data_IF_801784204666
#
_entry.id   IF_801784204666
#
_cell.length_a   1.000
_cell.length_b   1.000
_cell.length_c   1.000
_cell.angle_alpha   90.00
_cell.angle_beta   90.00
_cell.angle_gamma   90.00
#
_symmetry.space_group_name_H-M   'P 1'
#
loop_
_entity.id
_entity.type
_entity.pdbx_description
1 polymer ?
#
# COMPACT_ATOMS: atom_id res chain seq x y z
N UNK A 1 -11.73 36.94 35.57
CA UNK A 1 -11.40 37.12 33.84
C UNK A 1 -9.37 36.17 34.29
N UNK A 2 -8.84 36.03 35.08
CA UNK A 2 -7.65 35.24 34.63
C UNK A 2 -7.77 34.22 34.89
N UNK A 3 -8.48 32.99 34.96
CA UNK A 3 -8.36 31.88 34.90
C UNK A 3 -8.96 31.52 33.52
N UNK A 4 -10.00 32.49 32.47
CA UNK A 4 -10.55 32.06 31.52
C UNK A 4 -9.56 32.37 30.32
N UNK A 5 -8.12 33.41 30.52
CA UNK A 5 -7.21 33.91 29.73
C UNK A 5 -6.19 32.45 29.44
N UNK A 6 -6.24 32.21 30.90
CA UNK A 6 -4.94 30.72 31.04
C UNK A 6 -5.46 29.17 30.00
N UNK A 7 -6.91 29.34 30.18
CA UNK A 7 -7.49 28.28 29.97
C UNK A 7 -7.52 28.17 28.16
N UNK A 8 -7.93 29.88 27.60
CA UNK A 8 -7.66 30.03 26.24
C UNK A 8 -6.25 29.60 25.59
N UNK A 9 -5.20 30.30 26.24
CA UNK A 9 -3.60 29.71 25.72
C UNK A 9 -3.07 28.33 25.75
N UNK A 10 -3.66 27.39 26.73
CA UNK A 10 -3.42 26.03 27.10
C UNK A 10 -4.17 25.50 25.95
N UNK A 11 -5.42 25.82 25.34
CA UNK A 11 -6.15 25.49 24.22
C UNK A 11 -5.68 25.84 22.56
N UNK A 12 -4.68 26.82 22.71
CA UNK A 12 -4.18 27.39 21.59
C UNK A 12 -2.39 26.22 21.45
N UNK A 13 -2.17 25.66 22.48
CA UNK A 13 -0.73 25.23 22.04
C UNK A 13 -0.90 23.96 21.95
N UNK A 14 -2.47 22.85 22.22
CA UNK A 14 -2.40 21.82 21.73
C UNK A 14 -3.13 21.85 19.95
N UNK A 15 -3.49 22.75 19.70
CA UNK A 15 -4.13 22.94 18.28
C UNK A 15 -2.61 22.79 16.97
N UNK A 16 -1.65 23.84 17.88
CA UNK A 16 0.12 23.87 17.30
C UNK A 16 0.90 22.35 17.23
N UNK A 17 0.85 21.81 18.38
CA UNK A 17 1.37 20.52 18.19
C UNK A 17 0.97 19.29 16.96
N UNK A 18 -0.70 19.57 17.06
CA UNK A 18 -1.06 18.42 16.59
C UNK A 18 -0.70 18.52 14.47
N UNK A 19 -0.77 19.99 14.57
CA UNK A 19 -0.32 21.06 13.17
C UNK A 19 0.74 20.40 12.63
N UNK A 20 1.91 20.37 13.28
CA UNK A 20 3.11 20.04 13.51
C UNK A 20 3.50 18.87 13.32
N UNK A 21 3.14 17.56 13.73
CA UNK A 21 2.78 16.26 14.11
C UNK A 21 2.70 15.74 12.76
N UNK A 22 0.79 16.51 12.05
CA UNK A 22 0.61 16.07 10.37
C UNK A 22 1.73 16.52 9.54
N UNK A 23 2.28 17.81 9.84
CA UNK A 23 3.16 18.19 8.61
C UNK A 23 4.46 17.32 8.69
N UNK A 24 4.82 16.82 10.07
CA UNK A 24 6.21 15.96 9.89
C UNK A 24 5.87 14.70 9.44
N UNK A 25 4.54 14.05 9.65
CA UNK A 25 3.95 12.78 8.78
C UNK A 25 4.18 13.03 7.37
N UNK A 26 4.06 14.05 6.76
CA UNK A 26 3.94 14.28 5.49
C UNK A 26 5.21 14.31 4.82
N UNK A 27 6.19 14.84 5.60
CA UNK A 27 7.72 14.84 4.93
C UNK A 27 8.32 13.65 5.49
N UNK A 28 7.71 12.90 6.08
CA UNK A 28 8.46 11.45 6.31
C UNK A 28 7.97 10.84 4.52
N UNK A 29 6.68 10.72 4.99
CA UNK A 29 5.98 9.90 3.32
C UNK A 29 6.44 10.60 1.75
N UNK A 30 6.79 11.58 2.14
CA UNK A 30 7.28 12.58 0.87
C UNK A 30 8.75 12.09 0.71
N UNK A 31 9.59 11.80 1.21
CA UNK A 31 11.02 11.14 1.13
C UNK A 31 11.31 9.94 0.87
N UNK A 32 10.26 9.01 1.40
CA UNK A 32 10.15 7.74 0.92
C UNK A 32 9.18 7.41 -0.12
N UNK A 33 8.46 8.10 -0.97
CA UNK A 33 8.03 8.05 -1.94
C UNK A 33 9.10 8.86 -2.85
N UNK A 34 10.09 9.90 -2.40
CA UNK A 34 11.16 10.13 -3.63
C UNK A 34 11.88 8.77 -3.39
N UNK A 35 12.04 8.32 -2.61
CA UNK A 35 13.85 7.21 -2.56
C UNK A 35 12.79 6.09 -3.33
N UNK A 36 11.90 5.94 -3.20
CA UNK A 36 11.37 4.81 -3.90
C UNK A 36 11.35 5.14 -5.67
N UNK A 37 10.80 6.48 -5.35
CA UNK A 37 10.62 6.84 -6.98
C UNK A 37 11.77 7.13 -8.11
N UNK A 38 12.87 7.17 -7.08
CA UNK A 38 14.64 6.73 -7.61
C UNK A 38 14.76 5.69 -8.33
N UNK A 39 14.44 4.80 -8.47
CA UNK A 39 14.43 3.59 -8.78
C UNK A 39 13.91 3.95 -10.16
N UNK A 40 14.35 3.02 -11.63
CA UNK A 40 13.38 3.58 -12.47
C UNK A 40 12.60 2.21 -12.55
N UNK A 41 12.68 1.08 -11.63
CA UNK A 41 11.61 -0.03 -11.72
C UNK A 41 12.24 -0.62 -10.31
N UNK A 42 11.48 -1.02 -9.51
CA UNK A 42 11.21 -1.89 -8.15
C UNK A 42 10.69 -3.33 -7.97
N UNK A 43 11.74 -4.30 -7.57
CA UNK A 43 11.34 -5.48 -7.15
C UNK A 43 10.94 -6.16 -5.65
N UNK A 44 10.00 -6.28 -4.92
CA UNK A 44 9.74 -6.25 -3.79
C UNK A 44 9.27 -7.40 -3.33
N UNK A 45 10.16 -8.37 -2.46
CA UNK A 45 9.52 -9.64 -1.63
C UNK A 45 9.08 -8.85 -0.29
N UNK A 46 8.34 -9.42 -0.60
CA UNK A 46 7.05 -9.50 0.69
C UNK A 46 6.33 -10.68 1.29
N UNK A 47 6.13 -10.34 3.02
CA UNK A 47 5.23 -11.35 3.20
C UNK A 47 4.09 -10.81 3.58
N UNK A 48 2.81 -11.57 2.89
CA UNK A 48 1.36 -11.21 3.19
C UNK A 48 0.73 -11.48 4.05
N UNK A 49 0.30 -11.16 5.62
CA UNK A 49 -0.33 -11.83 6.66
C UNK A 49 -1.53 -11.04 6.43
N UNK A 50 -3.15 -11.98 6.49
CA UNK A 50 -4.29 -11.98 7.14
C UNK A 50 -4.76 -12.41 8.40
N UNK A 51 -5.14 -11.63 8.89
CA UNK A 51 -5.86 -11.49 10.44
C UNK A 51 -7.20 -11.38 10.92
N UNK A 52 -7.65 -12.30 11.63
CA UNK A 52 -8.89 -11.93 12.21
C UNK A 52 -8.44 -12.83 13.69
N UNK A 53 -8.86 -11.70 14.61
CA UNK A 53 -8.42 -12.21 15.88
C UNK A 53 -9.49 -12.76 16.86
N UNK A 54 -10.88 -12.33 15.87
CA UNK A 54 -12.09 -12.87 16.78
C UNK A 54 -12.26 -14.65 16.06
N UNK A 55 -11.72 -14.98 14.95
CA UNK A 55 -12.06 -15.38 14.12
C UNK A 55 -11.07 -16.94 13.94
N UNK A 56 -9.76 -16.32 14.86
CA UNK A 56 -8.56 -16.98 15.09
C UNK A 56 -7.65 -17.61 13.98
N UNK A 57 -7.86 -16.72 12.80
CA UNK A 57 -7.13 -16.41 11.65
C UNK A 57 -5.96 -15.92 11.71
N UNK A 58 -5.15 -16.28 11.49
CA UNK A 58 -3.64 -15.54 10.98
C UNK A 58 -3.08 -16.62 9.83
N UNK A 59 -2.98 -16.30 8.92
CA UNK A 59 -2.50 -16.94 7.82
C UNK A 59 -1.50 -15.92 6.71
N UNK A 60 -0.26 -16.48 6.73
CA UNK A 60 0.69 -15.94 5.98
C UNK A 60 1.67 -16.61 4.82
N UNK A 61 1.45 -15.23 3.62
CA UNK A 61 1.88 -16.49 2.46
C UNK A 61 3.10 -15.49 1.82
N UNK A 62 4.15 -15.90 0.93
CA UNK A 62 4.86 -15.09 -0.05
C UNK A 62 4.87 -14.79 -1.15
N UNK A 63 5.27 -13.29 -1.16
CA UNK A 63 4.26 -12.36 -2.34
C UNK A 63 5.84 -11.97 -3.09
N UNK A 64 6.04 -11.89 -4.39
CA UNK A 64 6.40 -10.87 -5.15
C UNK A 64 6.11 -10.17 -6.00
N UNK A 65 6.16 -8.64 -5.93
CA UNK A 65 5.50 -7.63 -6.40
C UNK A 65 6.80 -7.17 -7.15
N UNK A 66 6.36 -6.70 -9.23
CA UNK A 66 7.34 -5.69 -9.60
C UNK A 66 6.63 -4.12 -10.02
N UNK A 67 7.17 -3.61 -10.15
CA UNK A 67 6.74 -2.14 -10.10
C UNK A 67 7.64 -1.22 -11.38
N UNK A 68 6.66 -0.56 -12.73
CA UNK A 68 7.61 0.40 -13.04
C UNK A 68 6.46 1.50 -13.65
N UNK A 69 6.70 2.49 -12.86
CA UNK A 69 5.56 3.91 -13.33
C UNK A 69 4.43 3.33 -13.06
N UNK A 70 3.33 3.51 -13.63
CA UNK A 70 1.61 2.72 -13.03
C UNK A 70 1.79 1.67 -13.18
N UNK A 71 2.68 0.50 -14.23
CA UNK A 71 2.61 -0.66 -14.17
C UNK A 71 3.39 -1.78 -13.19
N UNK A 72 2.37 -2.72 -13.17
CA UNK A 72 2.38 -3.74 -11.68
C UNK A 72 2.31 -5.26 -12.54
N UNK A 73 3.35 -6.04 -11.39
CA UNK A 73 3.04 -7.39 -11.35
C UNK A 73 3.24 -7.89 -10.20
N UNK A 74 1.90 -8.57 -9.45
CA UNK A 74 2.11 -9.25 -7.97
C UNK A 74 1.65 -10.53 -8.15
N UNK A 75 2.64 -11.17 -7.47
CA UNK A 75 2.85 -12.91 -7.80
C UNK A 75 2.26 -12.81 -5.96
N UNK A 76 1.23 -13.48 -5.78
CA UNK A 76 1.23 -13.47 -4.71
C UNK A 76 0.01 -14.72 -4.53
N UNK A 77 -0.36 -16.25 -3.26
CA UNK A 77 -1.43 -17.11 -3.17
C UNK A 77 -1.76 -17.44 -4.56
N UNK A 78 -0.97 -17.76 -5.35
CA UNK A 78 -1.26 -18.64 -6.38
C UNK A 78 -1.61 -17.91 -7.49
N UNK A 79 -1.99 -16.52 -7.50
CA UNK A 79 -2.66 -15.77 -8.45
C UNK A 79 -1.97 -14.68 -8.71
N UNK A 80 -1.52 -14.67 -10.04
CA UNK A 80 -0.50 -13.30 -10.80
C UNK A 80 -1.60 -11.90 -11.22
N UNK A 81 -1.48 -10.76 -10.74
CA UNK A 81 -2.03 -9.70 -11.08
C UNK A 81 -1.11 -8.82 -11.58
N UNK A 82 -2.15 -8.44 -13.26
CA UNK A 82 -0.73 -7.66 -13.70
C UNK A 82 -1.54 -6.36 -13.98
N UNK A 83 -1.02 -5.46 -13.98
CA UNK A 83 -1.78 -3.85 -14.74
C UNK A 83 -0.75 -3.18 -15.60
N UNK A 84 -1.11 -3.28 -16.80
CA UNK A 84 -0.14 -3.19 -18.14
C UNK A 84 -0.08 -1.24 -18.07
N UNK A 85 -0.57 -0.56 -17.32
CA UNK A 85 -1.41 0.61 -17.52
C UNK A 85 -2.34 1.26 -17.84
N UNK A 86 -3.14 0.82 -18.27
CA UNK A 86 -4.68 0.76 -19.18
C UNK A 86 -5.96 -0.56 -18.37
N UNK A 87 -5.33 -1.95 -18.79
CA UNK A 87 -6.05 -3.04 -18.21
C UNK A 87 -5.58 -4.10 -16.80
N UNK A 88 -6.32 -4.50 -15.98
CA UNK A 88 -6.13 -5.45 -14.91
C UNK A 88 -6.13 -6.55 -15.24
N UNK A 89 -5.11 -7.38 -15.09
CA UNK A 89 -5.12 -9.27 -15.49
C UNK A 89 -5.12 -9.96 -14.56
N UNK A 90 -5.97 -10.84 -13.74
CA UNK A 90 -6.12 -11.69 -12.65
C UNK A 90 -5.65 -13.11 -13.15
N UNK A 91 -4.82 -13.06 -13.44
CA UNK A 91 -4.28 -14.75 -13.75
C UNK A 91 -4.59 -15.36 -12.56
N UNK A 92 -5.13 -17.55 -12.59
CA UNK A 92 -5.47 -17.87 -11.75
C UNK A 92 -5.06 -18.91 -12.47
N UNK A 93 -3.80 -19.55 -12.12
CA UNK A 93 -2.92 -20.68 -12.93
C UNK A 93 -3.97 -21.81 -12.44
N UNK A 94 -4.38 -22.41 -11.29
CA UNK A 94 -5.29 -23.71 -10.55
C UNK A 94 -6.23 -24.02 -11.45
N UNK A 95 -6.67 -22.58 -11.77
CA UNK A 95 -8.08 -22.81 -12.55
C UNK A 95 -8.27 -22.82 -14.02
N UNK A 96 -7.03 -22.66 -14.88
CA UNK A 96 -6.71 -22.19 -15.75
C UNK A 96 -7.38 -20.89 -17.15
N UNK A 97 -7.88 -19.74 -15.67
CA UNK A 97 -8.25 -18.93 -15.99
C UNK A 97 -7.68 -17.38 -15.69
N UNK A 98 -7.99 -16.50 -17.17
CA UNK A 98 -7.35 -14.75 -16.49
C UNK A 98 -8.83 -14.20 -16.72
N UNK A 99 -9.01 -13.73 -15.69
CA UNK A 99 -10.21 -12.07 -15.90
C UNK A 99 -9.34 -11.18 -16.29
N UNK A 100 -9.82 -10.27 -17.17
CA UNK A 100 -9.53 -8.94 -17.56
C UNK A 100 -10.40 -8.04 -17.68
N UNK A 101 -10.27 -7.09 -16.57
CA UNK A 101 -11.04 -5.50 -16.30
C UNK A 101 -10.35 -4.34 -15.89
N UNK A 102 -11.09 -3.17 -16.29
CA UNK A 102 -10.65 -1.82 -16.49
C UNK A 102 -10.56 -1.61 -14.69
N UNK A 103 -9.76 -0.63 -14.48
CA UNK A 103 -9.38 -0.11 -13.24
C UNK A 103 -10.49 0.48 -12.74
N UNK A 104 -11.29 0.11 -11.58
CA UNK A 104 -11.85 0.64 -11.16
C UNK A 104 -11.55 1.96 -9.88
N UNK A 105 -11.64 2.94 -9.69
CA UNK A 105 -11.40 4.23 -8.67
C UNK A 105 -11.93 3.49 -7.41
N UNK A 106 -12.57 2.52 -7.21
CA UNK A 106 -13.55 2.30 -5.98
C UNK A 106 -13.46 1.40 -5.80
N UNK A 107 -12.48 0.03 -6.31
CA UNK A 107 -11.73 -1.39 -5.92
C UNK A 107 -10.70 -1.00 -4.91
N UNK A 108 -11.19 -2.32 -3.87
CA UNK A 108 -10.27 -2.30 -3.02
C UNK A 108 -8.85 -2.20 -2.96
N UNK A 109 -8.23 -1.19 -3.11
CA UNK A 109 -6.75 -0.79 -2.98
C UNK A 109 -5.67 -1.45 -1.78
N UNK A 110 -6.75 -2.79 -1.20
CA UNK A 110 -5.67 -3.33 0.06
C UNK A 110 -4.52 -4.36 -0.36
N UNK A 111 -4.53 -4.61 -1.39
CA UNK A 111 -3.35 -5.23 -2.30
C UNK A 111 -2.50 -4.69 -3.32
N UNK A 112 -3.06 -3.33 -3.92
CA UNK A 112 -2.62 -2.40 -4.55
C UNK A 112 -1.27 -1.79 -4.68
N UNK A 113 -0.27 -2.63 -4.89
CA UNK A 113 1.32 -1.70 -4.64
C UNK A 113 1.62 -0.56 -4.40
N UNK A 114 0.45 -0.15 -5.71
CA UNK A 114 0.71 1.49 -6.12
C UNK A 114 0.37 2.06 -4.99
N UNK A 115 -0.13 1.98 -3.71
CA UNK A 115 -0.73 2.52 -2.23
C UNK A 115 0.74 2.91 -1.98
N UNK A 116 1.85 2.36 -2.40
CA UNK A 116 2.93 3.06 -1.60
C UNK A 116 3.71 4.00 -2.58
N UNK A 117 3.31 4.70 -4.04
CA UNK A 117 3.47 5.55 -4.65
C UNK A 117 2.51 6.68 -4.20
N UNK A 118 1.34 6.31 -3.86
CA UNK A 118 0.40 6.91 -3.21
C UNK A 118 -0.19 7.50 -1.49
N UNK A 119 0.86 6.65 -1.00
CA UNK A 119 0.46 7.01 0.40
C UNK A 119 0.39 8.73 0.61
N UNK A 120 1.30 9.53 -0.04
CA UNK A 120 1.27 10.63 0.50
C UNK A 120 -0.02 11.49 -0.36
N UNK A 121 -1.41 10.43 -1.23
CA UNK A 121 -2.47 11.00 -1.62
C UNK A 121 -3.45 11.61 -0.89
N UNK A 122 -4.21 12.91 -1.25
CA UNK A 122 -5.31 13.77 -0.93
C UNK A 122 -6.18 12.62 -0.37
N UNK A 123 -6.64 11.48 -0.40
CA UNK A 123 -7.69 10.88 -0.37
C UNK A 123 -7.72 10.43 1.46
N UNK A 124 -6.45 10.33 2.77
CA UNK A 124 -6.27 10.43 3.58
C UNK A 124 -5.88 11.66 4.15
N UNK A 125 -6.21 11.21 5.64
CA UNK A 125 -5.21 12.22 6.68
C UNK A 125 -4.35 11.51 7.03
N UNK A 126 -3.21 12.23 7.51
CA UNK A 126 -2.23 11.93 8.10
C UNK A 126 -1.96 11.82 9.36
N UNK A 127 -1.21 10.93 10.45
CA UNK A 127 -1.00 11.18 11.47
C UNK A 127 0.00 10.82 11.79
N UNK A 128 1.03 11.14 12.54
CA UNK A 128 2.70 11.13 13.09
C UNK A 128 2.25 10.27 14.27
N UNK A 129 2.29 8.75 14.75
CA UNK A 129 2.02 7.98 15.98
C UNK A 129 3.29 8.27 16.88
N UNK A 130 4.35 7.39 16.08
CA UNK A 130 5.42 7.72 16.62
C UNK A 130 6.62 8.20 15.99
N UNK A 131 7.96 8.73 16.02
CA UNK A 131 9.18 8.82 15.68
C UNK A 131 10.04 8.36 16.82
N UNK A 132 10.75 7.00 16.45
CA UNK A 132 12.09 6.72 17.53
C UNK A 132 12.86 6.06 17.05
N UNK A 133 13.87 5.97 17.41
CA UNK A 133 15.05 5.07 17.14
C UNK A 133 15.13 5.11 15.39
N UNK A 134 14.88 6.39 14.54
CA UNK A 134 15.13 5.75 13.44
C UNK A 134 13.86 4.90 12.62
N UNK A 135 12.50 5.08 13.38
CA UNK A 135 11.63 4.08 12.85
C UNK A 135 10.07 5.22 13.08
N UNK A 136 9.57 5.72 12.12
CA UNK A 136 8.28 6.34 12.18
C UNK A 136 6.88 5.38 11.88
N UNK A 137 6.23 5.49 12.70
CA UNK A 137 4.51 4.76 12.70
C UNK A 137 3.98 6.09 12.42
N UNK A 138 3.13 5.98 11.19
CA UNK A 138 1.87 7.04 10.50
C UNK A 138 0.89 6.18 10.20
N UNK A 139 -0.14 6.61 11.07
CA UNK A 139 -1.57 5.86 10.45
C UNK A 139 -1.94 7.13 9.31
N UNK A 140 -2.73 6.57 8.83
CA UNK A 140 -3.67 7.27 7.72
C UNK A 140 -5.11 6.94 8.06
N UNK A 141 -5.55 7.73 7.39
CA UNK A 141 -7.24 8.16 7.60
C UNK A 141 -8.31 8.13 6.19
N UNK A 142 -9.27 7.48 5.89
CA UNK A 142 -9.94 7.90 4.73
C UNK A 142 -10.36 9.13 5.32
N UNK A 143 -10.36 10.20 4.11
CA UNK A 143 -11.25 11.17 4.46
C UNK A 143 -12.83 11.15 4.13
N UNK A 144 -12.94 10.24 3.06
CA UNK A 144 -14.12 9.41 3.52
C UNK A 144 -14.46 8.54 3.32
N UNK A 145 -15.85 7.92 3.67
CA UNK A 145 -16.12 6.60 4.21
C UNK A 145 -15.67 5.77 3.76
N UNK A 146 -14.41 4.94 3.25
CA UNK A 146 -14.19 3.60 2.61
C UNK A 146 -15.51 2.55 3.87
N UNK A 147 -15.52 1.62 2.60
CA UNK A 147 -16.20 0.49 3.12
C UNK A 147 -15.61 -0.02 3.71
N UNK A 148 -14.65 -1.04 3.68
CA UNK A 148 -13.87 -2.13 4.45
C UNK A 148 -12.85 -1.86 5.18
N UNK A 149 -12.02 -0.64 4.85
CA UNK A 149 -10.77 0.02 5.65
C UNK A 149 -11.48 1.20 6.79
N UNK A 150 -10.84 0.76 7.98
CA UNK A 150 -11.48 1.87 9.02
C UNK A 150 -9.94 2.47 9.07
N UNK A 151 -8.55 2.90 8.46
CA UNK A 151 -7.13 3.12 8.54
C UNK A 151 -5.95 2.29 8.24
N UNK A 152 -5.05 2.73 7.56
CA UNK A 152 -4.11 2.19 7.63
C UNK A 152 -2.72 2.58 8.03
N UNK A 153 -1.76 1.92 8.65
CA UNK A 153 -0.43 2.43 9.47
C UNK A 153 0.53 1.78 8.09
N UNK A 154 1.11 2.81 8.37
CA UNK A 154 3.23 2.64 7.72
C UNK A 154 3.88 2.74 8.44
N UNK A 155 4.83 2.03 8.97
CA UNK A 155 6.06 1.97 9.85
C UNK A 155 6.99 1.94 8.67
N UNK A 156 7.58 3.19 8.76
CA UNK A 156 9.12 3.68 7.86
C UNK A 156 10.41 3.43 8.80
N UNK A 157 11.55 3.15 7.80
CA UNK A 157 12.65 3.35 8.42
C UNK A 157 13.10 4.63 7.82
N UNK A 158 13.23 5.61 8.96
CA UNK A 158 13.43 7.16 8.58
C UNK A 158 14.90 7.24 8.67
N UNK A 159 15.88 6.29 8.21
CA UNK A 159 17.11 6.59 8.16
C UNK A 159 17.70 6.19 6.46
N UNK A 160 16.91 5.08 6.23
CA UNK A 160 16.48 4.91 4.60
C UNK A 160 15.74 5.25 3.86
N UNK A 161 14.63 5.66 4.77
CA UNK A 161 13.33 6.06 4.07
C UNK A 161 12.56 4.97 3.39
N UNK A 162 12.32 3.82 4.02
CA UNK A 162 12.14 2.36 3.34
C UNK A 162 11.06 2.34 4.06
N UNK A 163 9.51 2.02 3.29
CA UNK A 163 8.46 1.48 4.17
C UNK A 163 8.99 -0.61 4.80
N UNK A 164 9.25 -0.61 6.33
CA UNK A 164 9.25 -1.88 6.73
C UNK A 164 7.39 -2.93 6.76
N UNK A 165 6.67 -1.96 6.76
CA UNK A 165 5.47 -2.82 7.16
C UNK A 165 4.06 -1.88 6.67
N UNK A 166 3.09 -2.11 5.85
CA UNK A 166 1.75 -1.89 5.88
C UNK A 166 0.85 -2.74 6.45
N UNK A 167 -0.03 -1.85 7.14
CA UNK A 167 -1.34 -2.54 7.56
C UNK A 167 -2.67 -1.69 7.69
N UNK A 168 -3.52 -2.84 6.70
CA UNK A 168 -4.86 -2.09 6.18
C UNK A 168 -5.73 -2.60 7.58
N UNK A 169 -6.49 -1.69 8.28
CA UNK A 169 -7.03 -2.37 9.42
C UNK A 169 -8.59 -2.35 8.92
N UNK A 170 -9.30 -3.70 8.86
CA UNK A 170 -10.57 -3.77 8.51
C UNK A 170 -11.31 -3.33 9.50
N UNK A 171 -12.86 -3.09 9.48
CA UNK A 171 -13.78 -2.70 9.78
C UNK A 171 -14.66 -3.87 10.66
N UNK A 172 -14.57 -4.99 9.76
CA UNK A 172 -15.17 -6.16 10.22
C UNK A 172 -13.62 -6.99 10.87
N UNK A 173 -12.84 -6.50 11.07
CA UNK A 173 -11.64 -7.39 12.21
C UNK A 173 -10.63 -8.06 11.05
N UNK A 174 -10.94 -8.17 9.89
CA UNK A 174 -9.99 -8.03 9.00
C UNK A 174 -8.80 -7.44 8.53
N UNK A 175 -8.06 -7.75 8.97
CA UNK A 175 -6.24 -6.62 8.99
C UNK A 175 -5.42 -7.46 8.00
N UNK A 176 -5.03 -7.04 6.96
CA UNK A 176 -4.33 -7.20 6.03
C UNK A 176 -2.75 -6.42 6.22
N UNK A 177 -1.85 -7.56 6.63
CA UNK A 177 -0.14 -6.46 6.72
C UNK A 177 0.65 -7.04 5.77
N UNK A 178 0.95 -6.34 5.27
CA UNK A 178 1.95 -6.74 3.97
C UNK A 178 3.40 -6.16 4.71
N UNK A 179 4.30 -7.19 5.04
CA UNK A 179 5.87 -6.98 5.60
C UNK A 179 6.63 -7.11 4.34
N UNK A 180 7.67 -6.07 4.00
CA UNK A 180 8.42 -5.53 3.26
C UNK A 180 9.58 -6.69 3.81
N UNK A 181 10.40 -7.61 2.80
CA UNK A 181 11.47 -8.39 2.99
C UNK A 181 12.54 -7.74 2.67
N UNK A 182 12.38 -7.70 1.37
CA UNK A 182 12.95 -6.52 0.33
C UNK A 182 12.76 -5.94 -0.68
N UNK A 183 13.13 -4.67 -1.41
CA UNK A 183 13.32 -3.55 -2.28
C UNK A 183 14.31 -3.29 -2.77
N UNK A 184 14.01 -3.29 -4.13
CA UNK A 184 15.25 -3.50 -4.81
C UNK A 184 15.62 -2.98 -6.24
N UNK A 185 16.22 -2.61 -7.05
CA UNK A 185 16.45 -2.42 -8.68
C UNK A 185 15.98 -4.06 -9.16
N UNK A 186 15.05 -3.96 -9.93
CA UNK A 186 15.44 -5.68 -10.83
C UNK A 186 16.62 -5.74 -11.60
N UNK A 187 17.20 -7.10 -11.45
CA UNK A 187 18.12 -7.62 -12.17
C UNK A 187 18.01 -7.73 -13.73
N UNK A 188 16.90 -7.68 -13.99
CA UNK A 188 16.57 -7.74 -15.65
C UNK A 188 15.59 -6.41 -15.97
N UNK A 189 15.90 -5.88 -16.84
CA UNK A 189 15.42 -4.88 -17.68
C UNK A 189 13.91 -4.92 -17.73
N UNK A 190 12.80 -4.38 -17.32
CA UNK A 190 11.63 -5.03 -17.19
C UNK A 190 10.75 -3.87 -18.79
N UNK A 191 9.85 -4.77 -19.31
CA UNK A 191 9.54 -4.16 -20.65
C UNK A 191 8.01 -3.93 -20.33
N UNK A 192 7.01 -3.34 -21.19
CA UNK A 192 5.70 -3.45 -21.08
C UNK A 192 5.24 -4.93 -20.97
N UNK A 193 5.71 -5.83 -21.83
CA UNK A 193 4.61 -7.12 -22.11
C UNK A 193 5.21 -7.84 -21.00
N UNK A 194 6.49 -7.77 -20.14
CA UNK A 194 6.46 -8.19 -18.29
C UNK A 194 5.10 -7.98 -17.42
N UNK A 195 4.15 -6.77 -17.65
CA UNK A 195 3.27 -6.20 -17.15
C UNK A 195 2.11 -6.65 -17.70
N UNK A 196 2.02 -7.37 -18.73
CA UNK A 196 1.33 -8.21 -19.49
C UNK A 196 0.52 -9.62 -19.24
N UNK A 197 -0.79 -9.83 -19.41
CA UNK A 197 -0.73 -11.75 -19.44
C UNK A 197 -0.25 -11.69 -21.02
N UNK A 198 0.53 -12.83 -20.99
CA UNK A 198 0.47 -13.19 -22.44
C UNK A 198 -0.11 -14.30 -23.30
N UNK A 199 -1.14 -14.40 -23.69
CA UNK A 199 -2.35 -15.87 -23.95
C UNK A 199 -1.43 -16.77 -24.97
N UNK A 200 -0.24 -16.32 -25.95
CA UNK A 200 0.48 -17.19 -26.87
C UNK A 200 0.86 -17.89 -25.90
N UNK A 201 1.48 -17.32 -25.09
CA UNK A 201 2.81 -18.81 -23.93
C UNK A 201 1.08 -19.19 -23.06
N UNK A 202 0.32 -18.82 -22.87
CA UNK A 202 -0.84 -19.89 -21.79
C UNK A 202 -2.03 -20.28 -23.09
N UNK A 203 -2.30 -20.96 -23.91
CA UNK A 203 -3.24 -21.36 -25.31
C UNK A 203 -4.14 -22.33 -24.16
N UNK A 204 -3.60 -22.79 -23.31
CA UNK A 204 -5.17 -23.38 -22.56
C UNK A 204 -5.78 -22.63 -21.84
N UNK A 205 -5.38 -21.46 -20.76
CA UNK A 205 -6.14 -20.78 -19.79
C UNK A 205 -7.48 -19.72 -21.15
N UNK A 206 -8.62 -19.69 -20.13
CA UNK A 206 -9.67 -19.41 -20.33
C UNK A 206 -9.66 -17.82 -20.34
N UNK A 207 -10.02 -17.25 -20.87
CA UNK A 207 -10.36 -15.07 -21.33
C UNK A 207 -11.56 -14.53 -20.85
N UNK A 208 -12.05 -14.68 -19.91
CA UNK A 208 -13.03 -13.87 -19.50
C UNK A 208 -13.11 -12.27 -19.43
N UNK A 209 -13.33 -11.57 -20.48
CA UNK A 209 -13.72 -10.27 -20.84
C UNK A 209 -14.36 -9.61 -20.05
N UNK A 210 -14.00 -8.75 -19.06
CA UNK A 210 -15.17 -8.20 -18.44
C UNK A 210 -15.00 -6.69 -17.85
N UNK A 211 -15.04 -6.13 -19.47
CA UNK A 211 -14.32 -4.49 -19.40
C UNK A 211 -15.90 -4.25 -20.16
#
# INVERSE_FOLDING_TARGET
MKYILTFMILALCSSIALAQTDAKAKAILDKTVEHIKSYPAVEIVFDLSMINKAEDINETHHGKAYMKDKMYRIDVMDVVNYFDGEVIYTYMPDQEEVNIKNPDENEDEMLNPSILFDIHNQKFTQKLVEDKDGKAYIELTPKQSHKQISKIGVWINTKTNMVEKVTSFGKDGNDVVITIKSLKKPEQELDVNFFRFDKDAHPEVDVIDLR
#
